data_IF_266120771339
#
_entry.id   IF_266120771339
#
_cell.length_a   1.000
_cell.length_b   1.000
_cell.length_c   1.000
_cell.angle_alpha   90.00
_cell.angle_beta   90.00
_cell.angle_gamma   90.00
#
_symmetry.space_group_name_H-M   'P 1'
#
loop_
_entity.id
_entity.type
_entity.pdbx_description
1 polymer ?
#
# COMPACT_ATOMS: atom_id res chain seq x y z
N UNK A 1 -25.17 7.66 -10.72
CA UNK A 1 -24.92 9.17 -11.04
C UNK A 1 -23.18 9.53 -11.01
N UNK A 2 -22.32 9.56 -10.35
CA UNK A 2 -21.17 9.77 -9.90
C UNK A 2 -20.45 8.82 -10.88
N UNK A 3 -20.53 7.59 -10.86
CA UNK A 3 -19.76 6.94 -11.72
C UNK A 3 -20.13 7.30 -12.87
N UNK A 4 -20.80 7.70 -13.67
CA UNK A 4 -20.84 8.28 -15.06
C UNK A 4 -19.97 9.44 -14.99
N UNK A 5 -20.06 10.30 -14.08
CA UNK A 5 -18.62 11.39 -14.54
C UNK A 5 -17.43 11.03 -14.24
N UNK A 6 -17.15 10.13 -13.24
CA UNK A 6 -15.75 9.18 -13.14
C UNK A 6 -15.41 7.86 -14.34
N UNK A 7 -16.06 8.14 -15.18
CA UNK A 7 -15.76 7.24 -16.17
C UNK A 7 -14.84 7.67 -17.42
N UNK A 8 -16.08 9.45 -17.57
CA UNK A 8 -14.77 10.02 -18.00
C UNK A 8 -13.76 11.04 -18.07
N UNK A 9 -13.38 10.80 -16.31
CA UNK A 9 -12.15 10.82 -16.12
C UNK A 9 -10.77 10.46 -16.62
N UNK A 10 -11.18 9.06 -16.69
CA UNK A 10 -10.14 7.94 -17.37
C UNK A 10 -8.95 7.84 -15.74
N UNK A 11 -9.68 8.06 -14.42
CA UNK A 11 -9.16 7.29 -13.36
C UNK A 11 -7.94 6.21 -13.65
N UNK A 12 -6.92 6.14 -12.92
CA UNK A 12 -6.44 5.00 -12.88
C UNK A 12 -6.48 4.01 -12.27
N UNK A 13 -7.15 4.65 -10.79
CA UNK A 13 -8.11 3.81 -10.52
C UNK A 13 -9.10 4.56 -9.43
N UNK A 14 -10.27 3.64 -8.62
CA UNK A 14 -10.85 4.67 -7.59
C UNK A 14 -10.74 3.90 -6.32
N UNK A 15 -10.03 4.83 -5.03
CA UNK A 15 -10.14 3.79 -3.63
C UNK A 15 -11.04 4.43 -2.84
N UNK A 16 -11.17 2.82 -2.25
CA UNK A 16 -12.20 3.35 -1.60
C UNK A 16 -13.87 4.01 -1.31
N UNK A 17 -14.41 4.05 -2.63
CA UNK A 17 -15.47 5.13 -2.77
C UNK A 17 -16.40 4.51 -2.15
N UNK A 18 -16.59 2.89 -1.51
CA UNK A 18 -18.20 3.23 -0.50
C UNK A 18 -17.50 3.17 0.88
N UNK A 19 -18.57 3.71 1.76
CA UNK A 19 -18.47 3.67 3.75
C UNK A 19 -19.26 3.01 3.90
N UNK A 20 -19.37 1.73 4.49
CA UNK A 20 -18.27 1.67 5.37
C UNK A 20 -17.43 0.68 4.63
N UNK A 21 -15.67 0.71 4.27
CA UNK A 21 -15.06 0.20 3.61
C UNK A 21 -14.92 -1.68 2.85
N UNK A 22 -15.49 -2.38 4.60
CA UNK A 22 -16.00 -3.32 4.55
C UNK A 22 -17.11 -4.28 3.74
N UNK A 23 -18.03 -3.13 2.71
CA UNK A 23 -19.00 -3.33 2.31
C UNK A 23 -18.78 -4.03 0.71
N UNK A 24 -17.55 -4.89 1.10
CA UNK A 24 -17.34 -5.79 -0.35
C UNK A 24 -18.19 -5.96 -1.45
N UNK A 25 -19.76 -6.86 -0.81
CA UNK A 25 -20.72 -6.46 -2.35
C UNK A 25 -20.82 -4.98 -2.77
N UNK A 26 -21.03 -3.96 -2.05
CA UNK A 26 -20.87 -2.76 -2.64
C UNK A 26 -19.93 -2.35 -4.11
N UNK A 27 -18.62 -2.58 -3.16
CA UNK A 27 -17.66 -2.31 -4.12
C UNK A 27 -17.63 -3.24 -5.60
N UNK A 28 -18.07 -4.48 -5.61
CA UNK A 28 -17.95 -5.39 -6.81
C UNK A 28 -19.06 -4.97 -7.86
N UNK A 29 -20.53 -4.52 -7.07
CA UNK A 29 -21.06 -3.62 -8.57
C UNK A 29 -20.73 -2.88 -8.64
N UNK A 30 -19.69 -1.63 -7.79
CA UNK A 30 -19.13 -0.36 -8.74
C UNK A 30 -18.41 -0.88 -9.74
N UNK A 31 -17.20 -1.84 -9.31
CA UNK A 31 -16.45 -2.50 -9.98
C UNK A 31 -16.77 -2.85 -11.28
N UNK A 32 -17.83 -3.50 -11.35
CA UNK A 32 -18.44 -4.10 -12.90
C UNK A 32 -18.80 -3.32 -13.72
N UNK A 33 -19.41 -1.70 -13.16
CA UNK A 33 -18.95 -0.56 -14.02
C UNK A 33 -17.84 -0.17 -14.82
N UNK A 34 -17.05 -1.24 -14.81
CA UNK A 34 -15.63 -0.89 -15.53
C UNK A 34 -14.81 -0.10 -15.05
N UNK A 35 -14.68 0.42 -13.98
CA UNK A 35 -13.56 1.38 -13.12
C UNK A 35 -13.15 0.64 -12.31
N UNK A 36 -11.66 0.97 -12.33
CA UNK A 36 -10.76 -0.06 -11.39
C UNK A 36 -11.04 0.30 -10.26
N UNK A 37 -11.47 -0.27 -9.28
CA UNK A 37 -11.25 -0.18 -7.82
C UNK A 37 -10.24 -0.96 -6.90
N UNK A 38 -9.41 0.30 -6.24
CA UNK A 38 -8.39 -0.27 -4.87
C UNK A 38 -9.29 0.14 -3.95
N UNK A 39 -8.50 -0.81 -3.08
CA UNK A 39 -9.60 -1.12 -1.45
C UNK A 39 -8.26 -2.27 -0.35
N UNK A 40 -7.99 -1.44 0.62
CA UNK A 40 -7.83 -2.72 1.57
C UNK A 40 -7.06 -1.77 2.55
N UNK A 41 -6.82 -0.66 3.11
CA UNK A 41 -6.14 0.10 3.53
C UNK A 41 -6.60 -0.14 4.82
N UNK A 42 -7.78 -0.56 5.11
CA UNK A 42 -8.30 -0.44 6.68
C UNK A 42 -8.97 -2.16 6.73
N UNK A 43 -8.64 -2.86 5.87
CA UNK A 43 -8.26 -4.25 6.00
C UNK A 43 -6.94 -4.73 7.02
N UNK A 44 -7.34 -5.55 8.39
CA UNK A 44 -6.41 -5.93 9.09
C UNK A 44 -5.68 -7.54 9.08
N UNK A 45 -6.26 -7.99 8.50
CA UNK A 45 -5.89 -9.28 8.12
C UNK A 45 -6.11 -10.33 6.96
N UNK A 46 -5.66 -10.93 6.48
CA UNK A 46 -5.37 -11.85 5.86
C UNK A 46 -6.70 -12.62 5.23
N UNK A 47 -7.81 -12.85 5.82
CA UNK A 47 -8.94 -13.17 5.27
C UNK A 47 -9.91 -12.29 4.99
N UNK A 48 -9.52 -10.62 5.65
CA UNK A 48 -10.23 -10.15 5.03
C UNK A 48 -10.37 -9.70 3.64
N UNK A 49 -8.95 -9.88 2.98
CA UNK A 49 -8.05 -9.75 1.71
C UNK A 49 -9.11 -11.24 1.10
N UNK A 50 -8.93 -12.08 2.21
CA UNK A 50 -9.71 -13.59 1.38
C UNK A 50 -11.30 -13.18 1.07
N UNK A 51 -11.81 -12.56 1.87
CA UNK A 51 -13.45 -11.93 1.49
C UNK A 51 -13.30 -10.63 0.45
N UNK A 52 -12.36 -9.80 0.25
CA UNK A 52 -12.57 -8.69 -0.67
C UNK A 52 -12.11 -9.72 -2.08
N UNK A 53 -11.70 -10.59 -2.12
CA UNK A 53 -11.01 -11.24 -3.54
C UNK A 53 -12.72 -12.12 -3.80
N UNK A 54 -13.02 -12.80 -2.91
CA UNK A 54 -14.01 -13.99 -2.55
C UNK A 54 -15.31 -12.96 -3.47
N UNK A 55 -15.29 -11.58 -3.11
CA UNK A 55 -16.60 -11.05 -3.83
C UNK A 55 -15.90 -10.35 -4.53
N UNK A 56 -15.15 -10.35 -5.51
CA UNK A 56 -14.24 -9.67 -6.52
C UNK A 56 -14.51 -8.39 -6.25
N UNK A 57 -14.55 -7.75 -4.88
CA UNK A 57 -14.68 -6.04 -4.72
C UNK A 57 -13.47 -5.24 -5.39
N UNK A 58 -12.32 -5.34 -5.44
CA UNK A 58 -11.26 -4.87 -5.94
C UNK A 58 -10.51 -5.60 -6.69
N UNK A 59 -9.98 -4.54 -8.08
CA UNK A 59 -8.86 -4.95 -8.87
C UNK A 59 -7.56 -4.75 -8.29
N UNK A 60 -7.10 -3.94 -7.27
CA UNK A 60 -6.31 -3.43 -6.60
C UNK A 60 -6.66 -3.73 -4.80
N UNK A 61 -5.27 -4.44 -4.54
CA UNK A 61 -4.88 -4.83 -2.86
C UNK A 61 -4.55 -3.69 -2.59
N UNK A 62 -4.91 -2.90 -0.99
CA UNK A 62 -4.01 -2.16 -0.93
C UNK A 62 -3.74 -2.67 1.05
N UNK A 63 -2.96 -3.81 1.00
CA UNK A 63 -2.56 -3.97 2.64
C UNK A 63 -1.44 -3.11 3.09
N UNK A 64 -1.74 -2.83 4.28
CA UNK A 64 -0.13 -1.96 5.43
C UNK A 64 -0.46 -2.76 5.94
N UNK A 65 1.59 -2.63 5.66
CA UNK A 65 2.42 -3.74 6.23
C UNK A 65 2.57 -3.47 7.78
N UNK A 66 2.16 -2.01 8.17
CA UNK A 66 1.95 -1.85 9.93
C UNK A 66 0.41 -2.08 10.08
N UNK A 67 -0.37 -2.61 9.40
CA UNK A 67 -1.83 -2.68 9.84
C UNK A 67 -2.18 -4.52 9.76
N UNK A 68 -1.67 -5.25 9.03
CA UNK A 68 -1.94 -6.69 8.39
C UNK A 68 -1.46 -7.79 9.30
N UNK A 69 0.13 -6.85 10.35
CA UNK A 69 0.63 -7.96 11.05
C UNK A 69 1.94 -7.90 10.59
N UNK A 70 2.62 -7.52 9.68
CA UNK A 70 3.79 -7.25 9.11
C UNK A 70 4.24 -8.19 7.68
N UNK A 71 5.33 -8.54 7.31
CA UNK A 71 5.91 -8.24 6.13
C UNK A 71 5.85 -10.05 5.82
N UNK A 72 5.19 -10.71 6.99
CA UNK A 72 4.62 -12.58 6.52
C UNK A 72 2.95 -12.34 6.22
N UNK A 73 2.35 -11.65 6.73
CA UNK A 73 0.77 -11.05 6.11
C UNK A 73 0.79 -10.73 4.84
N UNK A 74 1.21 -9.84 4.36
CA UNK A 74 1.40 -9.17 3.16
C UNK A 74 1.94 -10.08 1.92
N UNK A 75 2.77 -11.11 2.25
CA UNK A 75 3.20 -12.04 1.77
C UNK A 75 2.22 -13.25 1.47
N UNK A 76 1.43 -13.39 2.20
CA UNK A 76 0.23 -14.51 2.72
C UNK A 76 -0.66 -13.40 1.34
N UNK A 77 -0.63 -12.37 2.37
CA UNK A 77 -2.40 -11.69 0.86
C UNK A 77 -1.78 -11.78 -0.30
N UNK A 78 -0.46 -11.59 -0.48
CA UNK A 78 0.38 -11.26 -2.44
C UNK A 78 0.49 -12.50 -2.39
N UNK A 79 0.12 -14.02 -2.14
CA UNK A 79 0.34 -15.12 -2.83
C UNK A 79 -1.82 -16.10 -2.57
N UNK A 80 -2.19 -15.04 -2.20
CA UNK A 80 -3.68 -15.51 -2.33
C UNK A 80 -3.86 -15.59 -3.85
N UNK A 81 -3.60 -15.41 -4.93
CA UNK A 81 -3.88 -15.63 -6.21
C UNK A 81 -4.41 -16.63 -7.15
N UNK A 82 -5.78 -16.42 -6.53
CA UNK A 82 -6.90 -16.78 -7.34
C UNK A 82 -7.50 -15.95 -8.97
N UNK A 83 -7.28 -14.47 -8.58
CA UNK A 83 -7.36 -13.67 -9.61
C UNK A 83 -6.52 -12.91 -10.20
N UNK A 84 -6.94 -12.14 -11.02
CA UNK A 84 -5.73 -11.05 -11.76
C UNK A 84 -6.15 -10.18 -11.45
N UNK A 85 -5.77 -10.27 -9.67
CA UNK A 85 -5.45 -8.41 -9.32
C UNK A 85 -4.21 -8.18 -8.82
N UNK A 86 -4.30 -7.11 -9.10
CA UNK A 86 -2.71 -6.32 -8.25
C UNK A 86 -2.72 -6.04 -6.91
N UNK A 87 -1.04 -6.37 -6.30
CA UNK A 87 -1.24 -6.08 -4.85
C UNK A 87 -0.21 -4.64 -4.91
N UNK A 88 -0.86 -3.25 -4.18
CA UNK A 88 -0.26 -2.01 -4.10
C UNK A 88 -0.16 -1.75 -3.25
N UNK A 89 0.61 -2.05 -1.96
CA UNK A 89 0.55 -1.48 -0.11
C UNK A 89 0.37 0.03 -0.03
N UNK A 90 -0.79 0.16 0.32
CA UNK A 90 -0.91 1.20 1.34
C UNK A 90 0.01 1.70 2.22
N UNK A 91 1.01 3.05 2.37
CA UNK A 91 2.26 3.35 2.56
C UNK A 91 2.10 4.76 3.02
N UNK A 92 1.50 5.44 3.56
CA UNK A 92 1.35 6.59 3.88
C UNK A 92 1.86 6.74 5.43
N UNK A 93 3.16 6.56 5.19
CA UNK A 93 3.91 6.59 6.38
C UNK A 93 5.55 6.39 6.64
N UNK A 94 6.13 6.97 7.24
CA UNK A 94 7.78 6.89 7.39
C UNK A 94 7.56 5.85 8.36
N UNK A 95 9.28 6.09 8.16
CA UNK A 95 10.15 5.04 9.56
C UNK A 95 9.96 3.25 8.92
N UNK A 96 10.14 2.42 9.75
CA UNK A 96 10.24 0.98 9.75
C UNK A 96 9.23 0.38 8.53
N UNK A 97 7.99 1.02 8.82
CA UNK A 97 6.73 0.40 7.98
C UNK A 97 7.17 1.23 6.99
N UNK A 98 7.48 1.74 5.93
CA UNK A 98 8.29 2.42 4.58
C UNK A 98 8.94 1.06 4.68
N UNK A 99 10.23 1.12 4.65
CA UNK A 99 11.08 0.30 5.11
C UNK A 99 10.85 -1.14 4.66
N UNK A 100 9.65 -1.61 5.54
CA UNK A 100 9.74 -3.23 5.55
C UNK A 100 8.65 -2.92 4.12
N UNK A 101 7.64 -2.05 3.87
CA UNK A 101 6.90 -2.28 2.69
C UNK A 101 7.70 -2.14 1.16
N UNK A 102 8.98 -0.75 1.22
CA UNK A 102 10.14 -1.14 -0.06
C UNK A 102 10.12 -2.60 0.14
N UNK A 103 10.64 -3.64 1.26
CA UNK A 103 11.26 -4.38 1.09
C UNK A 103 10.25 -5.81 0.51
N UNK A 104 9.24 -5.70 0.93
CA UNK A 104 7.84 -6.99 0.33
C UNK A 104 7.62 -5.98 -1.31
N UNK A 105 8.03 -4.90 -1.72
CA UNK A 105 7.47 -4.68 -2.85
C UNK A 105 8.48 -4.98 -3.56
N UNK A 106 9.87 -5.18 -3.51
CA UNK A 106 10.92 -5.33 -4.40
C UNK A 106 10.88 -6.97 -4.19
N UNK A 107 10.58 -7.77 -3.34
CA UNK A 107 10.51 -9.35 -3.31
C UNK A 107 9.73 -9.59 -4.55
N UNK A 108 8.35 -9.28 -4.21
CA UNK A 108 6.57 -9.63 -4.81
C UNK A 108 6.50 -8.75 -5.76
N UNK A 109 6.39 -7.59 -5.58
CA UNK A 109 6.38 -6.89 -7.25
C UNK A 109 7.25 -5.63 -7.63
N UNK A 110 8.19 -6.18 -7.95
CA UNK A 110 9.45 -5.33 -8.55
C UNK A 110 9.22 -3.72 -9.53
N UNK A 111 8.20 -3.88 -9.97
CA UNK A 111 8.12 -2.77 -10.89
C UNK A 111 6.68 -2.22 -10.66
N UNK A 112 6.57 -2.44 -9.29
CA UNK A 112 4.72 -2.27 -8.29
C UNK A 112 5.00 -0.50 -7.75
N UNK A 113 3.92 0.28 -8.16
CA UNK A 113 3.92 1.34 -7.90
C UNK A 113 3.77 1.47 -5.99
N UNK A 114 4.42 2.55 -5.09
CA UNK A 114 4.55 2.54 -3.95
C UNK A 114 3.72 3.74 -4.01
N UNK A 115 2.80 3.65 -2.15
CA UNK A 115 2.55 5.51 -1.69
C UNK A 115 3.49 5.80 -1.03
N UNK A 116 3.58 7.39 -1.45
CA UNK A 116 4.57 7.86 -0.73
C UNK A 116 3.18 9.37 -0.09
N UNK A 117 3.68 9.55 1.54
CA UNK A 117 2.87 11.11 1.67
C UNK A 117 3.59 11.96 1.41
N UNK A 118 2.88 12.79 0.66
CA UNK A 118 3.43 14.00 0.20
C UNK A 118 3.45 15.06 1.28
N UNK A 119 4.96 15.02 2.12
CA UNK A 119 5.04 15.43 3.52
C UNK A 119 6.51 15.51 3.43
N UNK A 120 7.42 16.65 3.83
CA UNK A 120 8.75 16.32 4.10
C UNK A 120 9.01 16.76 5.06
N UNK A 121 9.57 15.82 6.17
CA UNK A 121 9.55 15.45 7.45
C UNK A 121 11.15 16.73 7.37
N UNK A 122 11.22 17.55 8.78
CA UNK A 122 12.21 17.69 9.46
C UNK A 122 13.62 16.77 9.91
N UNK A 123 13.36 15.80 10.19
CA UNK A 123 14.41 14.95 10.24
C UNK A 123 14.01 13.38 9.22
N UNK A 124 15.05 12.50 9.41
CA UNK A 124 15.10 11.49 8.23
C UNK A 124 15.37 10.42 8.74
N UNK A 125 14.65 9.44 9.51
CA UNK A 125 14.90 8.24 9.85
C UNK A 125 16.32 7.66 9.12
N UNK A 126 15.87 7.21 8.23
CA UNK A 126 16.27 6.71 6.84
C UNK A 126 16.76 7.36 6.12
N UNK A 127 18.00 8.27 6.22
CA UNK A 127 18.53 8.86 5.30
C UNK A 127 18.14 9.32 3.73
N UNK A 128 17.41 9.72 3.74
CA UNK A 128 16.47 10.11 2.51
C UNK A 128 16.15 8.87 1.35
N UNK A 129 16.07 7.63 2.22
CA UNK A 129 15.10 6.38 1.03
C UNK A 129 13.70 6.82 0.86
N UNK A 130 13.22 7.60 1.58
CA UNK A 130 11.68 7.88 1.03
C UNK A 130 12.03 9.13 -0.32
N UNK A 131 13.14 9.56 -0.64
CA UNK A 131 13.39 10.48 -1.80
C UNK A 131 12.89 10.19 -3.26
N UNK A 132 12.47 10.80 -3.68
CA UNK A 132 12.10 10.14 -5.00
C UNK A 132 12.87 10.64 -6.14
N UNK A 133 13.20 9.63 -7.35
CA UNK A 133 14.50 10.18 -8.38
C UNK A 133 13.45 11.32 -9.42
N UNK A 134 13.88 11.63 -10.39
CA UNK A 134 14.15 12.62 -11.21
C UNK A 134 12.81 11.51 -12.33
N UNK A 135 12.97 10.36 -12.20
CA UNK A 135 11.61 9.77 -12.70
C UNK A 135 10.49 9.34 -12.37
N UNK A 136 10.61 9.36 -10.84
CA UNK A 136 9.44 9.15 -9.90
C UNK A 136 9.88 7.84 -8.98
N UNK A 137 10.74 7.17 -8.99
CA UNK A 137 10.84 5.99 -8.52
C UNK A 137 11.38 6.56 -6.93
N UNK A 138 11.45 5.40 -6.13
CA UNK A 138 12.38 5.17 -5.00
C UNK A 138 13.12 4.21 -4.66
N UNK A 139 14.41 4.39 -4.52
CA UNK A 139 15.52 3.05 -4.51
C UNK A 139 15.28 2.16 -3.40
N UNK A 140 14.87 1.19 -3.50
CA UNK A 140 14.95 -0.56 -2.16
C UNK A 140 16.28 -0.13 -1.60
N UNK A 141 16.61 -0.27 -0.51
CA UNK A 141 17.47 -0.22 0.42
C UNK A 141 18.68 -2.29 0.69
N UNK A 142 19.46 -1.92 0.20
CA UNK A 142 20.29 -3.55 -0.48
C UNK A 142 20.71 -3.89 1.21
N UNK A 143 21.15 -3.32 2.10
CA UNK A 143 21.26 -4.04 3.21
C UNK A 143 20.58 -5.05 4.07
N UNK A 144 21.33 -5.33 5.39
CA UNK A 144 20.69 -6.01 6.18
C UNK A 144 19.66 -5.68 6.66
N UNK A 145 18.62 -6.77 6.87
CA UNK A 145 17.18 -6.62 7.98
C UNK A 145 15.95 -5.73 6.69
N UNK A 146 15.79 -4.35 7.27
CA UNK A 146 15.01 -3.40 6.42
C UNK A 146 15.70 -2.92 5.53
N UNK A 147 17.38 -3.09 4.98
CA UNK A 147 18.21 -2.69 4.32
C UNK A 147 18.75 -1.64 4.31
N UNK A 148 18.58 -0.93 6.18
CA UNK A 148 19.28 -0.07 6.64
C UNK A 148 18.99 0.22 7.81
N UNK A 149 20.18 1.02 8.39
CA UNK A 149 19.90 1.18 9.76
C UNK A 149 19.33 2.57 9.94
N UNK A 150 18.61 2.71 10.70
CA UNK A 150 18.38 4.29 11.44
C UNK A 150 19.11 4.87 12.17
N UNK A 151 18.81 6.51 11.87
CA UNK A 151 19.96 7.25 12.35
C UNK A 151 19.82 7.40 13.78
N UNK A 152 21.02 7.19 14.84
CA UNK A 152 21.01 6.76 15.85
C UNK A 152 20.70 8.28 16.61
N UNK A 153 21.38 9.29 16.20
CA UNK A 153 21.30 10.63 16.25
C UNK A 153 19.84 11.25 16.17
N UNK A 154 19.29 11.30 15.49
CA UNK A 154 17.66 11.37 15.08
C UNK A 154 16.63 10.73 16.05
N UNK A 155 16.82 9.72 16.57
CA UNK A 155 16.34 8.80 17.87
C UNK A 155 16.84 9.26 19.03
N UNK A 156 18.02 9.36 19.00
CA UNK A 156 18.72 10.24 20.22
C UNK A 156 17.70 11.82 20.65
N UNK A 157 17.58 12.63 19.68
CA UNK A 157 17.23 13.84 19.45
C UNK A 157 15.91 13.85 19.76
N UNK A 158 14.96 12.84 18.91
CA UNK A 158 13.33 12.64 19.10
C UNK A 158 12.61 11.74 19.96
N UNK A 159 13.36 11.13 20.66
CA UNK A 159 13.19 9.94 21.91
C UNK A 159 12.44 11.22 22.82
N UNK A 160 11.17 10.65 23.28
CA UNK A 160 10.26 11.21 24.17
C UNK A 160 11.25 10.10 25.78
N UNK A 161 11.50 11.09 26.74
CA UNK A 161 11.96 10.37 27.79
C UNK A 161 10.70 10.41 28.98
#
# INVERSE_FOLDING_TARGET
>A
EIIGILKDANLYWLEEPIWPPENYKGLSKLRKNGITIASGENACTSYQFEEMISNEAADILQPSVTKVGGISEIIKIALLKKNNFRVVPHSPYFGPGFMATLQVIGALTPDSEIERLYVELKADLYNGTSNIDSKGNISIPNGTGLGMEPNLEIIEKYSIK
#
